data_IF_976730470803
#
_entry.id   IF_976730470803
#
_cell.length_a   1.000
_cell.length_b   1.000
_cell.length_c   1.000
_cell.angle_alpha   90.00
_cell.angle_beta   90.00
_cell.angle_gamma   90.00
#
_symmetry.space_group_name_H-M   'P 1'
#
loop_
_entity.id
_entity.type
_entity.pdbx_description
1 polymer ?
#
# COMPACT_ATOMS: atom_id res chain seq x y z
N UNK A 1 -11.59 0.40 -21.37
CA UNK A 1 -11.08 1.01 -20.04
C UNK A 1 -9.55 0.55 -19.12
N UNK A 2 -8.71 1.68 -19.59
CA UNK A 2 -7.58 1.18 -19.07
C UNK A 2 -7.29 0.99 -17.20
N UNK A 3 -6.79 -0.18 -17.13
CA UNK A 3 -6.88 -0.93 -15.79
C UNK A 3 -5.30 0.14 -14.96
N UNK A 4 -5.19 0.85 -13.45
CA UNK A 4 -4.32 1.19 -12.73
C UNK A 4 -2.92 0.81 -13.20
N UNK A 5 -2.56 -0.52 -13.40
CA UNK A 5 -1.59 -0.81 -13.45
C UNK A 5 -0.92 -0.57 -15.07
N UNK A 6 -1.84 -0.80 -15.84
CA UNK A 6 -1.25 0.15 -17.39
C UNK A 6 -0.10 0.79 -17.10
N UNK A 7 -0.96 2.16 -16.24
CA UNK A 7 -0.54 3.24 -16.36
C UNK A 7 0.85 2.99 -15.56
N UNK A 8 0.97 2.02 -14.64
CA UNK A 8 2.63 1.35 -13.77
C UNK A 8 3.73 0.90 -14.71
N UNK A 9 2.97 0.19 -15.87
CA UNK A 9 3.48 -0.83 -16.90
C UNK A 9 4.38 0.51 -17.86
N UNK A 10 3.56 1.28 -18.44
CA UNK A 10 3.81 2.50 -19.04
C UNK A 10 4.95 3.23 -18.62
N UNK A 11 5.08 3.45 -17.10
CA UNK A 11 5.92 4.05 -16.50
C UNK A 11 7.14 3.14 -16.80
N UNK A 12 7.20 1.79 -16.40
CA UNK A 12 8.79 1.27 -16.04
C UNK A 12 9.21 0.58 -17.66
N UNK A 13 8.34 0.23 -18.47
CA UNK A 13 8.92 -0.49 -19.65
C UNK A 13 8.55 -0.04 -21.09
N UNK A 14 7.28 -0.45 -20.96
CA UNK A 14 7.12 0.70 -22.47
C UNK A 14 7.07 1.93 -22.86
N UNK A 15 6.93 2.43 -21.66
CA UNK A 15 7.24 4.35 -22.25
C UNK A 15 6.16 4.71 -23.27
N UNK A 16 5.01 3.91 -23.42
CA UNK A 16 4.34 4.34 -24.47
C UNK A 16 3.20 5.16 -23.47
N UNK A 17 2.80 6.81 -23.71
CA UNK A 17 2.23 7.59 -22.92
C UNK A 17 0.91 7.33 -23.43
N UNK A 18 -0.03 6.78 -22.44
CA UNK A 18 -1.31 6.43 -22.48
C UNK A 18 -2.41 7.87 -22.52
N UNK A 19 -2.38 8.72 -22.33
CA UNK A 19 -2.67 10.03 -22.21
C UNK A 19 -2.60 10.62 -23.53
N UNK A 20 -1.79 10.44 -24.45
CA UNK A 20 -1.50 11.56 -25.45
C UNK A 20 -2.00 10.45 -27.04
N UNK A 21 -1.69 9.25 -26.53
CA UNK A 21 -1.94 8.17 -27.29
C UNK A 21 -3.11 7.82 -27.32
N UNK A 22 -4.01 8.15 -26.66
CA UNK A 22 -5.96 7.96 -26.57
C UNK A 22 -6.47 8.81 -27.56
N UNK A 23 -7.66 8.33 -27.78
CA UNK A 23 -9.12 8.47 -28.60
C UNK A 23 -9.68 9.41 -27.40
N UNK A 24 -9.68 9.44 -25.80
CA UNK A 24 -10.07 10.24 -24.84
C UNK A 24 -9.45 10.82 -24.08
N UNK A 25 -8.38 11.64 -24.18
CA UNK A 25 -7.31 12.18 -23.29
C UNK A 25 -7.95 12.34 -21.65
N UNK A 26 -9.69 12.92 -21.74
CA UNK A 26 -10.14 13.17 -20.17
C UNK A 26 -9.91 11.48 -19.76
N UNK A 27 -10.58 10.95 -20.32
CA UNK A 27 -11.56 9.64 -19.55
C UNK A 27 -9.97 9.20 -19.21
N UNK A 28 -8.88 8.92 -19.96
CA UNK A 28 -7.45 8.60 -19.59
C UNK A 28 -6.30 8.76 -18.63
N UNK A 29 -6.62 10.52 -18.54
CA UNK A 29 -6.42 11.21 -17.35
C UNK A 29 -7.20 10.81 -16.04
N UNK A 30 -8.64 10.48 -15.87
CA UNK A 30 -9.60 10.29 -15.28
C UNK A 30 -9.16 8.67 -14.29
N UNK A 31 -8.42 7.80 -15.47
CA UNK A 31 -8.23 6.43 -14.89
C UNK A 31 -7.06 6.22 -14.43
N UNK A 32 -5.69 7.23 -14.87
CA UNK A 32 -4.62 7.17 -13.60
C UNK A 32 -4.99 7.72 -12.31
N UNK A 33 -4.50 6.45 -11.43
CA UNK A 33 -4.05 6.71 -9.59
C UNK A 33 -3.16 6.91 -9.63
N UNK A 34 -2.95 8.74 -8.91
CA UNK A 34 -1.10 8.84 -8.72
C UNK A 34 -1.06 8.07 -7.38
N UNK A 35 -1.81 7.84 -6.44
CA UNK A 35 -1.22 7.23 -5.12
C UNK A 35 -1.12 5.85 -5.48
N UNK A 36 -1.72 4.77 -5.94
CA UNK A 36 -1.11 3.55 -6.32
C UNK A 36 0.41 3.63 -7.28
N UNK A 37 0.05 4.23 -8.71
CA UNK A 37 1.37 4.79 -9.05
C UNK A 37 2.94 4.81 -8.19
N UNK A 38 2.47 5.75 -7.35
CA UNK A 38 3.65 6.17 -6.28
C UNK A 38 3.69 5.43 -5.37
N UNK A 39 2.84 4.44 -4.72
CA UNK A 39 3.20 3.57 -4.24
C UNK A 39 3.82 1.88 -4.70
N UNK A 40 3.28 1.52 -5.98
CA UNK A 40 3.91 0.44 -6.98
C UNK A 40 5.39 0.67 -7.28
N UNK A 41 6.20 2.21 -7.54
CA UNK A 41 7.17 2.39 -7.41
C UNK A 41 8.18 2.95 -6.17
N UNK A 42 7.57 3.40 -5.58
CA UNK A 42 8.36 3.27 -4.08
C UNK A 42 9.33 1.95 -3.68
N UNK A 43 8.51 0.98 -4.25
CA UNK A 43 9.53 -0.10 -3.73
C UNK A 43 10.59 -0.59 -4.37
N UNK A 44 11.09 0.55 -5.35
CA UNK A 44 12.34 0.24 -6.04
C UNK A 44 13.18 1.85 -5.50
N UNK A 45 14.64 0.75 -5.54
CA UNK A 45 16.01 1.95 -5.06
C UNK A 45 16.01 3.05 -5.96
N UNK A 46 15.94 3.02 -7.43
CA UNK A 46 15.77 3.52 -8.37
C UNK A 46 14.87 4.42 -8.97
N UNK A 47 13.78 4.11 -8.37
CA UNK A 47 12.25 4.62 -8.96
C UNK A 47 11.72 5.83 -7.57
N UNK A 48 12.26 5.41 -5.97
CA UNK A 48 11.38 5.69 -5.08
C UNK A 48 11.85 7.25 -4.93
N UNK A 49 12.71 8.10 -5.21
CA UNK A 49 12.84 9.56 -4.73
C UNK A 49 11.91 9.97 -6.02
N UNK A 50 11.67 9.45 -7.52
CA UNK A 50 10.88 10.37 -8.47
C UNK A 50 8.92 10.16 -8.16
N UNK A 51 9.02 8.76 -6.62
CA UNK A 51 7.46 8.43 -6.19
C UNK A 51 7.54 9.37 -5.02
N UNK A 52 8.67 9.84 -3.87
CA UNK A 52 8.54 10.64 -3.41
C UNK A 52 8.24 12.02 -3.62
N UNK A 53 8.86 12.42 -4.53
CA UNK A 53 8.67 13.72 -5.47
C UNK A 53 7.01 14.09 -5.86
N UNK A 54 6.71 13.18 -6.38
CA UNK A 54 5.53 13.35 -7.11
C UNK A 54 4.29 13.70 -5.65
N UNK A 55 4.76 12.80 -4.88
CA UNK A 55 3.44 12.71 -3.53
C UNK A 55 3.71 13.99 -2.99
N UNK A 56 5.14 14.28 -2.63
CA UNK A 56 5.22 15.59 -2.35
C UNK A 56 4.33 17.16 -3.51
N UNK A 57 4.45 17.05 -4.61
CA UNK A 57 3.30 17.74 -5.51
C UNK A 57 1.99 17.10 -5.72
N UNK A 58 1.44 16.14 -4.95
CA UNK A 58 0.11 15.14 -4.83
C UNK A 58 -1.00 16.20 -5.51
N UNK A 59 -0.89 17.59 -4.86
CA UNK A 59 -1.86 18.81 -5.76
C UNK A 59 -1.98 19.23 -6.75
N UNK A 60 -0.95 18.74 -7.63
CA UNK A 60 -0.56 18.83 -9.46
C UNK A 60 -1.77 18.05 -9.74
N UNK A 61 -2.07 18.30 -10.97
CA UNK A 61 -3.22 17.47 -12.04
C UNK A 61 -2.47 16.20 -12.52
N UNK A 62 -3.12 15.35 -12.87
CA UNK A 62 -3.02 14.12 -13.22
C UNK A 62 -1.91 13.82 -14.20
N UNK A 63 -2.29 14.52 -15.21
CA UNK A 63 -1.37 14.76 -16.27
C UNK A 63 0.24 15.19 -16.40
N UNK A 64 0.50 16.17 -15.55
CA UNK A 64 1.92 16.19 -14.98
C UNK A 64 2.63 15.73 -14.43
N UNK A 65 1.99 14.67 -13.45
CA UNK A 65 2.31 13.79 -12.31
C UNK A 65 2.69 12.52 -13.45
N UNK A 66 2.12 12.25 -14.52
CA UNK A 66 2.28 10.65 -15.30
C UNK A 66 3.46 11.54 -16.06
N UNK A 67 2.98 12.60 -16.36
CA UNK A 67 4.38 12.77 -17.81
C UNK A 67 5.37 13.02 -17.39
N UNK A 68 5.84 13.65 -15.74
CA UNK A 68 6.90 13.68 -15.32
C UNK A 68 7.77 12.11 -15.11
N UNK A 69 6.98 11.23 -14.52
CA UNK A 69 6.96 9.80 -14.21
C UNK A 69 7.77 9.12 -15.90
N UNK A 70 7.17 9.40 -16.71
CA UNK A 70 7.40 8.33 -17.62
C UNK A 70 8.54 8.91 -18.62
N UNK A 71 8.91 10.09 -18.26
CA UNK A 71 10.08 10.95 -19.16
C UNK A 71 10.73 10.77 -18.18
N UNK A 72 11.07 10.56 -17.06
CA UNK A 72 12.13 10.58 -16.03
C UNK A 72 12.64 9.05 -15.46
N UNK A 73 12.08 8.18 -15.47
CA UNK A 73 12.24 6.75 -15.37
C UNK A 73 12.26 6.17 -16.52
N UNK A 74 13.58 6.19 -15.91
CA UNK A 74 14.34 4.25 -17.15
C UNK A 74 13.54 3.32 -17.72
N UNK A 75 13.77 3.13 -18.75
CA UNK A 75 13.03 1.77 -18.89
C UNK A 75 13.70 0.26 -18.36
N UNK A 76 13.00 -0.16 -17.79
CA UNK A 76 13.25 -1.55 -16.68
C UNK A 76 11.93 -2.35 -16.48
N UNK A 77 12.32 -3.74 -16.40
CA UNK A 77 11.24 -4.67 -15.49
C UNK A 77 11.25 -4.23 -14.85
N UNK A 78 10.19 -3.97 -13.79
CA UNK A 78 10.37 -3.93 -11.95
C UNK A 78 9.43 -4.49 -11.94
N UNK A 79 9.43 -5.39 -11.02
CA UNK A 79 7.84 -6.61 -10.17
C UNK A 79 8.79 -6.27 -8.58
N UNK A 80 7.91 -6.29 -7.72
CA UNK A 80 8.03 -5.96 -6.28
C UNK A 80 6.59 -6.97 -5.17
N UNK A 81 6.42 -7.71 -4.52
CA UNK A 81 5.59 -8.14 -3.75
C UNK A 81 5.01 -6.85 -2.81
N UNK A 82 3.76 -6.48 -3.21
CA UNK A 82 3.49 -5.32 -1.69
C UNK A 82 3.47 -5.83 -0.90
N UNK A 83 4.22 -4.86 0.35
CA UNK A 83 3.87 -5.22 2.25
C UNK A 83 2.50 -5.25 2.13
N UNK A 84 1.73 -6.66 2.48
CA UNK A 84 0.64 -6.67 3.13
C UNK A 84 0.78 -5.46 4.27
N UNK A 85 -0.35 -5.17 4.77
CA UNK A 85 -0.47 -4.87 6.32
C UNK A 85 -0.39 -5.09 6.98
N UNK A 86 0.13 -5.48 8.13
CA UNK A 86 -0.02 -6.40 9.07
C UNK A 86 -1.59 -6.51 9.05
N UNK A 87 -1.54 -7.82 9.20
CA UNK A 87 -2.84 -8.30 9.71
C UNK A 87 -3.77 -7.94 10.78
N UNK A 88 -5.11 -7.31 10.39
CA UNK A 88 -5.42 -6.66 10.69
C UNK A 88 -5.97 -7.23 12.07
N UNK A 89 -5.60 -8.73 12.76
CA UNK A 89 -5.61 -9.25 13.51
C UNK A 89 -4.76 -9.41 14.53
N UNK A 90 -3.37 -9.12 14.19
CA UNK A 90 -1.98 -8.00 14.87
C UNK A 90 -2.63 -7.33 15.87
N UNK A 91 -2.59 -5.95 14.72
CA UNK A 91 -2.95 -4.63 14.88
C UNK A 91 -3.93 -4.73 16.00
N UNK A 92 -5.14 -5.85 15.95
CA UNK A 92 -6.19 -5.40 17.19
C UNK A 92 -5.67 -5.75 18.52
N UNK A 93 -5.16 -7.41 18.55
CA UNK A 93 -4.66 -7.63 19.66
C UNK A 93 -3.92 -6.29 20.15
N UNK A 94 -2.89 -5.94 19.52
CA UNK A 94 -2.36 -4.78 20.19
C UNK A 94 -3.07 -3.77 20.75
N UNK A 95 -3.45 -3.09 20.13
CA UNK A 95 -4.82 -2.25 20.25
C UNK A 95 -5.22 -2.42 21.38
N UNK A 96 -6.07 -3.56 21.66
CA UNK A 96 -6.53 -4.39 22.51
C UNK A 96 -5.68 -4.41 23.93
N UNK A 97 -4.36 -4.81 23.69
CA UNK A 97 -3.87 -5.26 24.93
C UNK A 97 -3.53 -3.93 25.52
N UNK A 98 -2.97 -2.83 24.95
CA UNK A 98 -2.42 -1.50 25.55
C UNK A 98 -3.71 -0.46 25.52
N UNK A 99 -4.53 -0.95 25.05
CA UNK A 99 -5.40 -0.12 25.17
C UNK A 99 -5.46 1.49 24.15
N UNK A 100 -5.44 0.56 23.14
CA UNK A 100 -4.74 2.33 22.04
C UNK A 100 -5.22 2.37 21.02
N UNK A 101 -5.44 3.47 19.92
CA UNK A 101 -5.41 3.70 18.69
C UNK A 101 -5.00 2.80 17.64
N UNK A 102 -5.64 2.55 16.45
CA UNK A 102 -4.70 2.12 15.37
C UNK A 102 -3.56 2.36 14.86
N UNK A 103 -3.43 3.73 15.00
CA UNK A 103 -1.84 4.11 14.85
C UNK A 103 -0.76 4.09 15.93
N UNK A 104 -0.90 4.70 17.05
CA UNK A 104 -0.58 3.86 18.19
C UNK A 104 -0.12 2.53 18.23
N UNK A 105 -1.23 1.71 18.01
CA UNK A 105 -1.06 0.10 17.54
C UNK A 105 0.23 -0.16 16.49
N UNK A 106 -0.15 0.18 15.73
CA UNK A 106 0.90 0.30 14.62
C UNK A 106 2.59 0.55 14.69
N UNK A 107 2.55 1.38 15.56
CA UNK A 107 4.01 1.69 16.38
C UNK A 107 4.32 0.97 16.97
N UNK A 108 3.61 0.13 18.19
CA UNK A 108 3.93 -0.94 19.21
C UNK A 108 4.23 -1.92 18.30
N UNK A 109 3.27 -2.46 17.31
CA UNK A 109 3.60 -3.61 16.09
C UNK A 109 4.81 -3.47 15.76
N UNK A 110 5.27 -2.66 15.22
CA UNK A 110 6.54 -2.22 14.08
C UNK A 110 8.20 -2.66 15.36
N UNK A 111 7.73 -2.38 16.87
CA UNK A 111 8.33 -2.34 18.13
C UNK A 111 8.71 -3.54 18.34
N UNK A 112 7.51 -4.53 18.33
CA UNK A 112 7.63 -5.79 19.04
C UNK A 112 8.17 -6.88 18.22
N UNK A 113 8.95 -7.64 19.17
CA UNK A 113 9.23 -9.30 18.88
C UNK A 113 8.38 -10.03 18.36
N UNK A 114 8.29 -10.95 18.14
CA UNK A 114 7.84 -12.10 17.64
C UNK A 114 7.89 -12.90 18.95
N UNK A 115 8.46 -12.85 20.06
CA UNK A 115 8.40 -13.57 21.35
C UNK A 115 7.34 -12.26 22.24
N UNK A 116 7.41 -10.89 22.41
CA UNK A 116 6.60 -10.41 22.71
C UNK A 116 5.09 -10.54 22.03
N UNK A 117 5.04 -10.61 20.69
CA UNK A 117 3.82 -10.33 20.20
C UNK A 117 2.90 -11.91 20.51
N UNK A 118 3.80 -13.19 20.60
CA UNK A 118 3.07 -14.51 20.98
C UNK A 118 2.98 -14.61 22.60
N UNK A 119 3.26 -13.60 23.61
CA UNK A 119 3.16 -13.49 24.59
C UNK A 119 1.96 -12.87 24.63
N UNK A 120 1.49 -11.95 24.06
CA UNK A 120 0.23 -10.68 24.06
C UNK A 120 -0.69 -11.63 23.52
N UNK A 121 -0.52 -12.46 22.53
CA UNK A 121 -1.22 -13.94 22.24
C UNK A 121 -2.11 -14.63 22.99
N UNK A 122 -0.61 -14.90 24.02
CA UNK A 122 -1.43 -16.19 24.92
C UNK A 122 -1.66 -15.52 26.06
N UNK A 123 -1.86 -14.17 26.34
CA UNK A 123 -2.31 -13.51 27.36
C UNK A 123 -4.47 -13.72 26.89
N UNK A 124 -4.06 -12.88 25.63
CA UNK A 124 -5.58 -12.87 25.09
C UNK A 124 -6.25 -14.27 24.70
N UNK A 125 -5.68 -14.95 24.74
CA UNK A 125 -6.00 -16.49 24.72
C UNK A 125 -6.49 -17.33 25.86
N UNK A 126 -6.35 -16.94 27.03
CA UNK A 126 -6.67 -17.17 28.00
C UNK A 126 -8.22 -16.83 28.92
N UNK A 127 -8.47 -15.57 27.40
CA UNK A 127 -9.94 -15.14 27.94
C UNK A 127 -10.93 -16.04 26.35
N UNK A 128 -10.67 -16.61 25.91
CA UNK A 128 -11.06 -17.44 24.87
C UNK A 128 -12.38 -18.57 25.61
N UNK A 129 -12.16 -18.89 26.84
CA UNK A 129 -12.24 -19.97 27.11
C UNK A 129 -14.01 -20.37 27.27
N UNK A 130 -14.57 -18.82 27.31
CA UNK A 130 -15.69 -18.09 27.37
C UNK A 130 -16.43 -18.83 26.15
N UNK A 131 -15.44 -18.41 25.27
CA UNK A 131 -16.29 -18.66 24.05
C UNK A 131 -16.74 -20.54 23.96
N UNK A 132 -15.78 -21.56 24.35
CA UNK A 132 -16.32 -22.90 24.19
C UNK A 132 -17.40 -23.17 24.63
N UNK A 133 -17.88 -21.93 26.13
CA UNK A 133 -18.64 -22.84 27.49
C UNK A 133 -19.96 -22.54 26.13
N UNK A 134 -20.22 -21.53 25.21
CA UNK A 134 -21.61 -21.04 24.71
C UNK A 134 -21.23 -22.29 23.38
N UNK A 135 -20.67 -23.14 22.35
CA UNK A 135 -20.53 -23.71 21.86
C UNK A 135 -21.13 -25.69 21.98
N UNK A 136 -21.28 -25.16 23.77
CA UNK A 136 -21.59 -26.35 24.24
C UNK A 136 -22.73 -26.61 24.76
N UNK A 137 -23.58 -25.03 24.35
CA UNK A 137 -25.23 -25.01 25.14
C UNK A 137 -25.96 -24.87 23.57
N UNK A 138 -25.83 -24.99 22.73
CA UNK A 138 -26.70 -25.15 21.38
C UNK A 138 -26.68 -26.64 21.18
#
# INVERSE_FOLDING_TARGET
>A
MSKPFDYVNTINSTKKNMMRDSENDELAERGYEPWLTNNALSYFPDTILYANEMNTYHHLEKRPQYEYLINTIRPKKRWSKWVKNASNEELELVCEFYGCNKIIGQEYLSLLSSEQLQFIKKEQDTGGIKNESNRRTR
#
